data_IF_153187294562
#
_entry.id   IF_153187294562
#
_cell.length_a   1.000
_cell.length_b   1.000
_cell.length_c   1.000
_cell.angle_alpha   90.00
_cell.angle_beta   90.00
_cell.angle_gamma   90.00
#
_symmetry.space_group_name_H-M   'P 1'
#
loop_
_entity.id
_entity.type
_entity.pdbx_description
1 polymer ?
#
# COMPACT_ATOMS: atom_id res chain seq x y z
N UNK A 1 -15.97 11.47 -1.95
CA UNK A 1 -15.41 10.11 -1.44
C UNK A 1 -14.70 10.44 0.16
N UNK A 2 -14.69 9.73 1.12
CA UNK A 2 -14.20 9.69 2.04
C UNK A 2 -12.75 8.97 2.43
N UNK A 3 -12.07 9.98 3.02
CA UNK A 3 -10.51 9.69 2.68
C UNK A 3 -10.67 8.03 3.81
N UNK A 4 -9.59 7.42 3.61
CA UNK A 4 -9.00 5.77 4.41
C UNK A 4 -9.39 6.08 6.08
N UNK A 5 -9.62 5.70 6.46
CA UNK A 5 -9.91 5.44 7.76
C UNK A 5 -9.01 4.84 8.70
N UNK A 6 -8.24 3.62 8.15
CA UNK A 6 -6.81 2.99 8.44
C UNK A 6 -6.15 2.41 7.32
N UNK A 7 -4.75 1.75 7.59
CA UNK A 7 -3.77 1.44 7.25
C UNK A 7 -3.66 0.01 7.97
N UNK A 8 -3.25 -0.88 6.62
CA UNK A 8 -2.62 -2.03 7.15
C UNK A 8 -1.84 -2.11 7.03
N UNK A 9 -1.07 -2.83 7.30
CA UNK A 9 0.49 -3.74 6.92
C UNK A 9 0.71 -4.97 7.65
N UNK A 10 1.69 -5.84 6.80
CA UNK A 10 1.98 -7.30 7.10
C UNK A 10 2.94 -7.52 6.64
N UNK A 11 4.11 -8.07 6.81
CA UNK A 11 5.15 -8.19 6.89
C UNK A 11 5.62 -7.25 6.41
N UNK A 12 5.91 -6.13 6.80
CA UNK A 12 6.12 -4.83 6.82
C UNK A 12 7.14 -4.51 7.53
N UNK A 13 8.67 -4.11 7.00
CA UNK A 13 9.50 -3.58 7.94
C UNK A 13 9.51 -4.27 9.46
N UNK A 14 9.63 -3.66 10.47
CA UNK A 14 9.35 -3.99 11.73
C UNK A 14 8.08 -5.03 12.10
N UNK A 15 7.33 -5.11 11.19
CA UNK A 15 5.82 -5.68 11.61
C UNK A 15 6.21 -7.31 10.81
N UNK A 16 5.98 -8.29 11.79
CA UNK A 16 6.11 -9.46 11.23
C UNK A 16 4.59 -10.29 10.42
N UNK A 17 3.55 -9.96 11.83
CA UNK A 17 2.12 -10.10 11.63
C UNK A 17 1.25 -8.66 11.08
N UNK A 18 -0.05 -8.61 11.05
CA UNK A 18 -0.88 -7.71 10.64
C UNK A 18 -0.94 -6.95 11.69
N UNK A 19 -0.51 -5.36 11.13
CA UNK A 19 -1.25 -4.49 11.87
C UNK A 19 -1.67 -3.20 11.24
N UNK A 20 -2.80 -2.79 12.37
CA UNK A 20 -3.64 -1.66 11.44
C UNK A 20 -3.76 -0.39 12.36
N UNK A 21 -3.49 0.51 11.66
CA UNK A 21 -3.19 1.90 12.33
C UNK A 21 -4.08 2.21 11.57
N UNK A 22 -4.93 2.86 12.97
CA UNK A 22 -6.50 3.84 13.00
C UNK A 22 -5.82 4.88 12.32
N UNK A 23 -6.26 5.63 11.37
CA UNK A 23 -6.56 7.29 10.55
C UNK A 23 -7.49 8.03 10.86
N UNK A 24 -7.10 9.14 11.65
CA UNK A 24 -8.38 10.43 12.02
C UNK A 24 -7.75 11.56 11.32
N UNK A 25 -8.23 12.28 12.17
CA UNK A 25 -7.82 13.62 11.69
C UNK A 25 -6.64 14.47 12.22
N UNK A 26 -6.23 14.13 13.29
CA UNK A 26 -4.91 14.34 13.95
C UNK A 26 -4.52 12.49 14.87
N UNK A 27 -3.27 11.99 13.96
CA UNK A 27 -2.75 10.41 14.66
C UNK A 27 -1.71 10.85 15.01
N UNK A 28 -1.18 10.97 16.29
CA UNK A 28 -0.07 10.73 17.20
C UNK A 28 0.80 9.24 17.35
N UNK A 29 2.53 9.24 16.77
CA UNK A 29 2.98 7.84 16.83
C UNK A 29 3.97 8.06 17.49
N UNK A 30 3.63 6.96 19.27
CA UNK A 30 4.94 7.60 19.93
C UNK A 30 5.44 6.01 20.41
N UNK A 31 6.23 6.29 21.14
CA UNK A 31 6.73 4.96 21.51
C UNK A 31 8.06 4.76 21.67
N UNK A 32 8.74 3.78 21.97
CA UNK A 32 10.51 3.59 21.74
C UNK A 32 11.53 3.60 20.29
N UNK A 33 12.32 3.62 20.53
CA UNK A 33 13.23 3.81 18.96
C UNK A 33 12.96 2.79 18.74
N UNK A 34 13.15 2.24 17.35
CA UNK A 34 12.68 0.94 16.50
C UNK A 34 11.33 0.12 16.75
N UNK A 35 10.59 1.04 17.33
CA UNK A 35 9.20 0.28 17.45
C UNK A 35 8.35 0.76 16.15
N UNK A 36 8.82 0.90 14.57
CA UNK A 36 8.34 0.96 13.26
C UNK A 36 6.95 1.80 13.57
N UNK A 37 7.42 2.95 14.54
CA UNK A 37 6.59 4.62 14.43
C UNK A 37 6.79 4.88 12.80
N UNK A 38 8.19 5.20 12.93
CA UNK A 38 8.75 5.66 10.95
C UNK A 38 7.99 4.69 9.59
N UNK A 39 8.28 3.51 9.97
CA UNK A 39 7.76 2.82 8.88
C UNK A 39 6.75 2.94 8.81
N UNK A 40 5.60 3.15 9.79
CA UNK A 40 4.07 3.27 9.68
C UNK A 40 3.60 4.61 8.89
N UNK A 41 4.46 5.82 9.30
CA UNK A 41 4.38 6.95 8.58
C UNK A 41 4.51 7.12 7.04
N UNK A 42 5.84 6.19 7.28
CA UNK A 42 6.28 6.27 5.41
C UNK A 42 5.69 5.19 4.96
N UNK A 43 4.76 4.40 4.97
CA UNK A 43 3.83 3.59 4.62
C UNK A 43 2.62 4.19 3.72
N UNK A 44 1.95 5.28 4.87
CA UNK A 44 0.81 6.40 4.20
C UNK A 44 1.44 6.81 2.71
N UNK A 45 2.87 7.56 3.21
CA UNK A 45 3.76 8.26 2.26
C UNK A 45 3.83 7.84 0.78
N UNK A 46 4.26 6.40 0.84
CA UNK A 46 5.02 5.73 -0.13
C UNK A 46 3.51 5.35 -0.63
N UNK A 47 2.17 4.87 0.15
CA UNK A 47 1.03 4.64 -1.04
C UNK A 47 0.25 6.16 -1.80
N UNK A 48 0.60 7.22 -0.78
CA UNK A 48 0.21 8.11 -1.70
C UNK A 48 1.12 8.38 -3.19
N UNK A 49 2.57 8.70 -3.05
CA UNK A 49 3.41 8.37 -4.40
C UNK A 49 2.90 7.42 -5.07
N UNK A 50 2.17 6.17 -4.84
CA UNK A 50 2.47 4.70 -5.66
C UNK A 50 1.16 5.09 -6.36
N UNK A 51 0.12 6.17 -6.19
CA UNK A 51 -1.51 6.28 -6.78
C UNK A 51 -1.32 7.02 -7.78
N UNK A 52 -0.16 7.73 -8.10
CA UNK A 52 0.27 8.84 -9.10
C UNK A 52 0.16 8.35 -10.34
N UNK A 53 -0.25 9.37 -11.40
CA UNK A 53 -0.62 8.78 -13.05
C UNK A 53 0.78 8.25 -13.64
N UNK A 54 2.07 8.85 -13.57
CA UNK A 54 3.29 8.43 -13.86
C UNK A 54 3.94 6.96 -13.11
N UNK A 55 3.10 6.19 -12.58
CA UNK A 55 3.90 5.19 -11.41
C UNK A 55 4.23 4.26 -12.49
N UNK A 56 6.03 3.99 -12.50
CA UNK A 56 6.31 2.66 -13.47
C UNK A 56 6.50 1.41 -12.66
N UNK A 57 5.92 1.70 -11.60
CA UNK A 57 5.75 0.13 -10.81
C UNK A 57 4.95 0.35 -9.57
N UNK A 58 4.62 -0.66 -9.30
CA UNK A 58 3.43 -1.04 -8.00
C UNK A 58 3.84 0.23 -6.64
N UNK A 59 4.89 0.03 -6.24
CA UNK A 59 4.93 0.62 -5.74
C UNK A 59 6.39 1.51 -5.62
N UNK A 60 6.12 2.75 -5.70
CA UNK A 60 7.31 3.91 -5.97
C UNK A 60 7.80 4.53 -4.46
N UNK A 61 9.24 4.07 -4.76
CA UNK A 61 9.82 4.26 -3.54
C UNK A 61 11.05 5.61 -3.25
N UNK A 62 10.19 6.69 -3.04
CA UNK A 62 11.09 8.03 -3.15
C UNK A 62 12.33 8.30 -2.29
N UNK A 63 13.31 8.53 -2.71
CA UNK A 63 14.33 8.72 -2.17
C UNK A 63 14.59 9.35 -0.48
N UNK A 64 13.69 10.72 -0.80
CA UNK A 64 12.86 11.47 0.00
C UNK A 64 12.20 10.82 1.22
N UNK A 65 11.78 9.43 0.94
CA UNK A 65 10.73 9.19 1.71
C UNK A 65 11.69 8.01 2.95
N UNK A 66 12.12 6.85 1.86
CA UNK A 66 12.98 5.45 2.28
C UNK A 66 14.41 6.30 2.59
N UNK A 67 14.69 7.30 2.57
CA UNK A 67 16.51 7.63 2.02
C UNK A 67 17.34 6.79 1.51
N UNK A 68 18.21 5.98 2.00
CA UNK A 68 19.12 4.79 1.33
C UNK A 68 18.78 3.70 1.49
N UNK A 69 17.36 3.16 0.96
CA UNK A 69 16.89 2.00 1.08
C UNK A 69 15.96 1.59 -0.78
N UNK A 70 15.97 0.44 -0.43
CA UNK A 70 14.64 -0.26 -1.79
C UNK A 70 13.92 -0.90 -1.37
N UNK A 71 12.96 -1.44 -2.15
CA UNK A 71 11.75 -2.35 -2.07
C UNK A 71 12.13 -3.18 -1.16
N UNK A 72 13.41 -4.10 -1.30
CA UNK A 72 13.53 -5.05 -0.14
C UNK A 72 13.91 -4.87 1.41
N UNK A 73 14.37 -3.80 1.62
CA UNK A 73 13.90 -3.03 2.90
C UNK A 73 12.69 -2.73 3.16
N UNK A 74 11.87 -2.86 2.74
CA UNK A 74 10.25 -2.58 2.57
C UNK A 74 9.42 -3.54 3.31
N UNK A 75 10.03 -4.87 3.21
CA UNK A 75 9.81 -6.26 3.54
C UNK A 75 9.84 -6.47 4.68
N UNK A 76 9.66 -7.58 6.05
CA UNK A 76 9.72 -7.68 7.40
C UNK A 76 10.80 -9.04 6.72
N UNK A 77 12.24 -8.82 7.52
CA UNK A 77 13.43 -9.57 7.41
C UNK A 77 13.70 -11.02 8.04
N UNK A 78 12.05 -11.55 8.65
CA UNK A 78 12.38 -12.53 9.26
C UNK A 78 12.48 -14.10 8.32
N UNK A 79 11.47 -13.63 6.92
CA UNK A 79 12.11 -14.88 5.83
C UNK A 79 12.99 -14.48 4.87
N UNK A 80 13.96 -15.14 4.83
CA UNK A 80 15.33 -15.17 4.13
C UNK A 80 14.75 -15.30 2.66
N UNK A 81 15.28 -14.39 2.17
CA UNK A 81 14.39 -14.50 0.38
C UNK A 81 12.86 -14.07 0.25
N UNK A 82 12.00 -14.06 0.77
CA UNK A 82 10.87 -13.27 0.45
C UNK A 82 10.39 -12.19 0.71
N UNK A 83 10.54 -11.64 -0.31
CA UNK A 83 10.24 -9.93 -0.30
C UNK A 83 8.94 -9.29 0.04
N UNK A 84 7.95 -10.30 -0.06
CA UNK A 84 6.64 -9.96 -0.01
C UNK A 84 6.00 -8.87 1.32
N UNK A 85 5.54 -8.16 1.07
CA UNK A 85 4.62 -7.77 2.32
C UNK A 85 3.16 -6.99 2.22
N UNK A 86 2.09 -6.95 2.86
CA UNK A 86 1.04 -6.13 2.24
C UNK A 86 0.56 -4.81 3.13
N UNK A 87 0.24 -4.21 2.05
CA UNK A 87 -0.25 -3.15 2.02
C UNK A 87 -1.72 -3.05 2.18
N UNK A 88 -2.55 -2.08 3.02
CA UNK A 88 -3.78 -2.11 3.00
C UNK A 88 -4.44 -0.43 3.34
N UNK A 89 -6.03 -0.85 2.42
CA UNK A 89 -6.59 0.88 3.53
C UNK A 89 -8.02 0.32 3.93
N UNK A 90 -8.44 0.96 4.92
CA UNK A 90 -10.25 0.70 5.64
C UNK A 90 -10.53 1.95 5.13
N UNK A 91 -11.75 1.50 4.86
CA UNK A 91 -13.11 3.15 4.55
C UNK A 91 -14.13 2.43 5.76
N UNK A 92 -14.86 3.68 5.88
CA UNK A 92 -15.72 3.34 6.97
C UNK A 92 -17.55 3.40 5.95
N UNK A 93 -17.26 4.21 5.00
CA UNK A 93 -18.23 4.46 4.05
C UNK A 93 -18.14 3.56 2.51
N UNK A 94 -19.35 3.56 1.95
CA UNK A 94 -19.42 2.69 0.15
C UNK A 94 -19.72 1.42 0.50
N UNK A 95 -19.63 0.52 -0.40
CA UNK A 95 -19.74 -1.07 -0.65
C UNK A 95 -18.24 -1.37 -0.36
N UNK A 96 -17.42 -0.77 -0.66
CA UNK A 96 -16.10 -1.23 -0.04
C UNK A 96 -15.14 -0.68 0.95
N UNK A 97 -15.07 -1.75 1.59
CA UNK A 97 -14.53 -1.64 3.51
C UNK A 97 -13.10 -1.39 3.65
N UNK A 98 -12.36 -2.18 2.75
CA UNK A 98 -10.93 -2.49 2.78
C UNK A 98 -10.43 -3.50 1.47
N UNK A 99 -9.41 -2.70 0.63
CA UNK A 99 -8.60 -3.16 0.04
C UNK A 99 -7.47 -3.49 0.72
N UNK A 100 -6.84 -4.68 0.19
CA UNK A 100 -5.69 -5.21 0.54
C UNK A 100 -4.59 -5.55 -0.68
N UNK A 101 -3.22 -5.06 -0.68
CA UNK A 101 -1.91 -5.49 -1.90
C UNK A 101 -1.27 -6.09 -1.30
N UNK A 102 -0.88 -7.26 -1.86
CA UNK A 102 0.33 -8.30 -1.31
C UNK A 102 1.05 -7.43 -2.86
N UNK A 103 2.33 -7.17 -2.19
CA UNK A 103 3.31 -6.76 -3.10
C UNK A 103 4.33 -7.45 -3.27
N UNK A 104 5.17 -8.01 -4.33
CA UNK A 104 6.13 -8.40 -4.63
C UNK A 104 7.45 -7.65 -5.40
N UNK A 105 8.34 -7.85 -4.98
CA UNK A 105 9.48 -6.70 -5.89
C UNK A 105 10.71 -7.78 -5.30
N UNK A 106 11.65 -8.56 -5.66
CA UNK A 106 13.14 -8.32 -5.99
C UNK A 106 14.32 -7.88 -6.43
N UNK A 107 15.57 -8.40 -5.95
CA UNK A 107 16.36 -7.62 -6.31
C UNK A 107 16.86 -7.36 -7.94
N UNK A 108 16.67 -6.37 -8.04
CA UNK A 108 16.80 -5.88 -9.76
C UNK A 108 15.14 -6.15 -10.48
N UNK A 109 14.48 -6.12 -9.58
CA UNK A 109 12.88 -6.15 -10.53
C UNK A 109 11.93 -5.41 -9.65
N UNK A 110 10.84 -4.46 -11.38
CA UNK A 110 9.70 -3.76 -10.40
C UNK A 110 9.34 -4.30 -9.67
N UNK A 111 8.75 -3.34 -8.67
CA UNK A 111 7.80 -4.03 -7.79
C UNK A 111 6.38 -3.93 -8.73
N UNK A 112 5.67 -5.45 -8.20
CA UNK A 112 4.38 -5.26 -8.79
C UNK A 112 3.46 -6.05 -7.71
N UNK A 113 2.00 -5.57 -7.88
CA UNK A 113 0.98 -6.33 -7.38
C UNK A 113 0.64 -7.72 -7.63
N UNK A 114 1.16 -8.75 -6.66
CA UNK A 114 1.02 -10.29 -6.20
C UNK A 114 -0.26 -10.68 -6.34
N UNK A 115 -1.21 -9.64 -5.47
CA UNK A 115 -2.25 -10.16 -4.55
C UNK A 115 -3.44 -8.52 -4.43
N UNK A 116 -4.76 -9.22 -5.05
CA UNK A 116 -5.32 -7.61 -4.50
C UNK A 116 -6.54 -8.47 -3.69
N UNK A 117 -7.01 -8.26 -2.90
CA UNK A 117 -8.43 -8.61 -1.90
C UNK A 117 -8.76 -7.33 -1.63
N UNK A 118 -10.04 -7.18 -2.15
CA UNK A 118 -11.10 -6.06 -1.82
C UNK A 118 -12.42 -6.81 -1.03
N UNK A 119 -12.46 -6.40 -0.07
CA UNK A 119 -13.69 -6.13 0.65
C UNK A 119 -14.67 -5.58 1.33
N UNK A 120 -15.89 -6.33 1.36
CA UNK A 120 -17.06 -4.73 1.97
C UNK A 120 -17.74 -5.34 3.16
N UNK A 121 -19.04 -4.71 3.36
CA UNK A 121 -19.17 -4.91 4.97
C UNK A 121 -19.06 -6.01 5.99
N UNK A 122 -18.95 -6.19 7.11
CA UNK A 122 -18.44 -7.42 7.91
C UNK A 122 -17.29 -8.75 7.05
N UNK A 123 -16.47 -8.13 6.46
CA UNK A 123 -15.53 -8.57 5.93
C UNK A 123 -16.14 -9.51 4.44
N UNK A 124 -16.87 -9.51 3.77
CA UNK A 124 -17.25 -10.27 3.00
C UNK A 124 -16.78 -9.81 1.70
N UNK A 125 -15.66 -11.16 1.50
CA UNK A 125 -15.36 -10.81 -0.42
C UNK A 125 -16.27 -10.02 -1.26
N UNK A 126 -15.74 -9.05 -1.90
CA UNK A 126 -16.45 -8.36 -3.48
C UNK A 126 -15.18 -9.33 -4.18
N UNK A 127 -13.85 -9.15 -4.24
CA UNK A 127 -13.35 -9.46 -5.16
C UNK A 127 -11.98 -9.83 -5.06
N UNK A 128 -11.12 -10.94 -5.31
CA UNK A 128 -10.08 -11.55 -5.16
C UNK A 128 -8.94 -11.61 -6.62
N UNK A 129 -8.13 -11.37 -6.70
CA UNK A 129 -7.35 -11.65 -7.72
C UNK A 129 -6.00 -11.74 -7.41
N UNK A 130 -4.84 -12.40 -8.22
CA UNK A 130 -3.49 -13.26 -8.58
C UNK A 130 -2.97 -12.67 -9.49
N UNK A 131 -1.89 -12.23 -9.56
CA UNK A 131 -1.01 -12.30 -10.90
C UNK A 131 0.07 -13.06 -10.64
N UNK A 132 0.52 -13.71 -11.51
CA UNK A 132 1.46 -14.30 -11.78
C UNK A 132 3.03 -13.29 -12.02
N UNK A 133 4.05 -13.38 -12.13
CA UNK A 133 5.40 -12.73 -12.20
C UNK A 133 5.54 -12.01 -13.69
N UNK A 134 5.26 -10.90 -14.20
CA UNK A 134 5.34 -10.40 -15.41
C UNK A 134 3.96 -10.99 -16.43
N UNK A 135 2.82 -10.82 -15.89
CA UNK A 135 1.84 -11.16 -16.39
C UNK A 135 0.24 -10.42 -15.36
N UNK A 136 -0.79 -10.12 -16.69
CA UNK A 136 -2.06 -9.37 -15.50
C UNK A 136 -2.38 -10.20 -14.44
N UNK A 137 -3.48 -9.64 -13.43
CA UNK A 137 -4.03 -9.98 -12.69
C UNK A 137 -5.37 -10.60 -13.09
N UNK A 138 -4.88 -12.12 -12.74
CA UNK A 138 -6.32 -13.00 -13.07
C UNK A 138 -7.32 -13.10 -11.71
N UNK A 139 -9.30 -12.66 -11.89
CA UNK A 139 -9.73 -12.78 -10.72
C UNK A 139 -9.97 -14.35 -10.16
N UNK A 140 -9.99 -14.60 -9.28
CA UNK A 140 -9.70 -15.83 -8.34
C UNK A 140 -11.31 -15.91 -7.78
N UNK A 141 -12.06 -17.61 -8.13
CA UNK A 141 -13.16 -18.05 -7.49
C UNK A 141 -14.78 -17.51 -8.12
N UNK A 142 -14.57 -16.82 -9.50
CA UNK A 142 -15.81 -16.36 -10.30
C UNK A 142 -16.20 -15.07 -9.97
N UNK A 143 -15.70 -14.37 -9.52
CA UNK A 143 -16.14 -12.52 -9.05
C UNK A 143 -15.79 -12.13 -10.31
N UNK A 144 -15.87 -13.06 -11.84
CA UNK A 144 -16.20 -11.88 -12.81
C UNK A 144 -14.78 -10.69 -13.19
N UNK A 145 -14.54 -10.37 -14.17
CA UNK A 145 -13.58 -9.21 -15.00
C UNK A 145 -12.30 -10.09 -15.23
N UNK A 146 -11.99 -9.35 -16.59
CA UNK A 146 -10.89 -9.70 -17.26
C UNK A 146 -9.46 -9.68 -16.54
N UNK A 147 -8.79 -9.94 -17.44
CA UNK A 147 -7.37 -9.43 -17.03
C UNK A 147 -7.41 -8.00 -16.48
N UNK A 148 -6.98 -7.86 -15.32
CA UNK A 148 -6.51 -6.63 -14.69
C UNK A 148 -4.70 -6.22 -14.64
N UNK A 149 -5.22 -4.73 -15.00
CA UNK A 149 -3.52 -3.97 -14.88
C UNK A 149 -4.00 -2.90 -13.89
N UNK A 150 -2.17 -2.60 -13.63
CA UNK A 150 -2.22 -1.47 -12.66
C UNK A 150 -1.00 -0.15 -13.09
N UNK A 151 -1.50 0.96 -12.96
CA UNK A 151 -0.57 2.22 -12.87
C UNK A 151 -0.38 2.25 -11.51
N UNK A 152 0.57 2.20 -11.15
CA UNK A 152 0.73 2.21 -9.38
C UNK A 152 0.04 0.84 -9.00
N UNK A 153 -0.37 1.36 -7.78
CA UNK A 153 -1.75 0.75 -6.88
C UNK A 153 -3.11 0.94 -7.23
N UNK A 154 -3.17 2.20 -8.81
CA UNK A 154 -4.68 1.85 -9.13
C UNK A 154 -4.61 0.91 -9.90
N UNK A 155 -5.63 0.48 -9.66
CA UNK A 155 -6.32 -0.77 -10.88
C UNK A 155 -7.22 -0.38 -11.95
N UNK A 156 -6.94 -1.22 -13.45
CA UNK A 156 -7.20 -0.53 -14.75
C UNK A 156 -7.91 -1.47 -15.28
N UNK A 157 -8.71 -1.10 -16.12
CA UNK A 157 -9.51 -2.30 -17.14
C UNK A 157 -10.44 -3.58 -16.42
N UNK A 158 -11.30 -2.66 -15.67
CA UNK A 158 -11.91 -3.63 -14.82
C UNK A 158 -13.77 -3.02 -15.13
N UNK A 159 -14.80 -3.67 -15.25
CA UNK A 159 -16.19 -3.23 -14.96
C UNK A 159 -16.42 -3.67 -13.97
N UNK A 160 -15.76 -4.40 -12.97
CA UNK A 160 -16.73 -5.30 -11.68
C UNK A 160 -16.42 -3.82 -10.41
N UNK A 161 -17.54 -3.18 -10.02
CA UNK A 161 -18.24 -2.28 -9.54
C UNK A 161 -17.42 -2.27 -8.41
N UNK A 162 -16.63 -2.81 -7.36
CA UNK A 162 -15.91 -3.18 -6.24
C UNK A 162 -14.78 -2.72 -6.63
N UNK A 163 -13.83 -3.03 -8.02
CA UNK A 163 -12.89 -2.45 -8.60
C UNK A 163 -13.22 -0.77 -9.01
N UNK A 164 -14.09 -0.47 -9.75
CA UNK A 164 -14.10 0.55 -9.89
C UNK A 164 -14.05 1.04 -8.90
N UNK A 165 -15.24 1.36 -7.81
CA UNK A 165 -15.24 2.02 -6.50
C UNK A 165 -13.34 2.13 -6.06
N UNK A 166 -12.64 0.83 -6.01
CA UNK A 166 -11.51 0.96 -5.39
C UNK A 166 -10.49 2.02 -6.59
N UNK A 167 -10.64 2.06 -7.77
CA UNK A 167 -10.18 3.02 -8.60
C UNK A 167 -10.07 4.27 -8.43
N UNK A 168 -11.57 4.88 -7.85
CA UNK A 168 -11.96 5.90 -8.00
C UNK A 168 -11.41 6.65 -6.58
N UNK A 169 -11.18 5.59 -5.80
CA UNK A 169 -10.97 5.91 -4.08
C UNK A 169 -9.43 6.13 -4.22
N UNK A 170 -8.41 5.55 -4.46
CA UNK A 170 -6.88 4.99 -4.86
C UNK A 170 -7.10 7.09 -5.51
N UNK A 171 -7.78 7.14 -6.66
CA UNK A 171 -7.27 8.39 -7.57
C UNK A 171 -7.69 9.29 -6.64
N UNK A 172 -8.55 9.39 -5.60
CA UNK A 172 -8.55 10.31 -4.88
C UNK A 172 -7.51 10.52 -3.75
N UNK A 173 -6.39 9.89 -3.68
CA UNK A 173 -5.16 9.71 -2.92
C UNK A 173 -4.33 11.12 -3.53
N UNK A 174 -4.49 11.00 -5.28
CA UNK A 174 -3.63 11.81 -5.50
C UNK A 174 -3.73 13.29 -4.82
N UNK A 175 -2.40 13.21 -4.53
CA UNK A 175 -1.65 14.75 -3.92
C UNK A 175 -2.34 15.28 -3.03
N UNK A 176 -2.74 14.57 -1.60
CA UNK A 176 -3.51 14.87 -0.73
C UNK A 176 -2.83 13.95 0.50
N UNK A 177 -1.68 13.19 0.24
CA UNK A 177 -0.76 12.66 1.10
C UNK A 177 0.70 13.55 0.71
N UNK A 178 0.94 13.81 2.06
CA UNK A 178 2.31 14.90 1.96
C UNK A 178 3.44 14.25 2.94
N UNK A 179 4.50 14.20 2.66
CA UNK A 179 5.46 13.61 3.63
C UNK A 179 6.03 15.13 3.36
N UNK A 180 6.13 15.66 5.06
CA UNK A 180 6.80 16.31 5.63
C UNK A 180 7.93 15.86 6.57
N UNK A 181 9.80 15.82 6.17
CA UNK A 181 10.32 15.12 6.93
C UNK A 181 10.89 16.04 7.61
N UNK A 182 11.27 15.45 9.00
CA UNK A 182 11.54 15.80 10.45
C UNK A 182 12.80 16.70 9.93
N UNK A 183 12.62 18.43 10.31
CA UNK A 183 13.39 19.21 9.95
C UNK A 183 14.62 18.92 11.39
N UNK A 184 15.19 18.20 11.57
CA UNK A 184 16.37 18.18 12.57
C UNK A 184 17.57 19.01 12.42
N UNK A 185 17.34 20.76 12.80
CA UNK A 185 18.35 21.19 12.86
C UNK A 185 19.50 21.15 13.27
N UNK A 186 20.61 20.57 12.19
CA UNK A 186 21.87 20.36 12.85
C UNK A 186 22.09 21.23 14.11
N UNK A 187 22.78 20.63 15.26
CA UNK A 187 23.41 22.07 15.67
C UNK A 187 24.79 22.15 15.40
N UNK A 188 24.51 23.38 14.95
CA UNK A 188 26.33 24.23 14.33
C UNK A 188 26.57 23.96 15.80
N UNK A 189 28.12 23.34 15.20
CA UNK A 189 29.38 23.12 15.99
C UNK A 189 29.71 24.67 16.01
N UNK A 190 29.48 25.36 16.93
CA UNK A 190 30.26 26.34 17.51
C UNK A 190 31.82 26.15 17.81
#
# INVERSE_FOLDING_TARGET
MSPPMGLIVSRYRAFAGEETLPLRPLTLLYGRNNSGKSALARALAILGESVAEDATCALVTPREIIHEGDFTDLAWQGDAGDYTFDLGLRWDDGELREARFTLDGGLGRRSYVKELRVRGEGGRLLWEGIAPPGRPMISQAGHGGGELSFVGLVPRGSEVPALQELTARMESLRGRVQWLDGVRARPKRT
#
